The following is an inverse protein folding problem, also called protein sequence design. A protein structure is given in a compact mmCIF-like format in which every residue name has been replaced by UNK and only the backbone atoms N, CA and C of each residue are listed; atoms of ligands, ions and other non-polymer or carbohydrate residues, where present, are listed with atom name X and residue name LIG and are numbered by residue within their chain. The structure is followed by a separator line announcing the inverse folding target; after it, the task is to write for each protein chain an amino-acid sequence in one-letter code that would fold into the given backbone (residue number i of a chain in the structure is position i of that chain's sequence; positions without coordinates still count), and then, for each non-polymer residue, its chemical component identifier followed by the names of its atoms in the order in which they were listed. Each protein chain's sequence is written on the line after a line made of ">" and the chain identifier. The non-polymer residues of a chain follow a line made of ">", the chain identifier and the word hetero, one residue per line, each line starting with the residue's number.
data_IF_274740188499
#
_entry.id   IF_274740188499
#
_cell.length_a   1.000
_cell.length_b   1.000
_cell.length_c   1.000
_cell.angle_alpha   90.00
_cell.angle_beta   90.00
_cell.angle_gamma   90.00
#
_symmetry.space_group_name_H-M   'P 1'
#
loop_
_entity.id
_entity.type
_entity.pdbx_description
1 polymer ?
#
# COMPACT_ATOMS: atom_id res chain seq x y z
N UNK A 1 0.07 -5.85 9.56
CA UNK A 1 -0.54 -7.01 8.50
C UNK A 1 -2.14 -6.64 8.64
N UNK A 2 -2.50 -5.43 7.42
CA UNK A 2 -3.42 -5.18 6.93
C UNK A 2 -4.26 -6.25 6.20
N UNK A 3 -5.12 -7.26 6.74
CA UNK A 3 -5.76 -8.04 5.87
C UNK A 3 -6.13 -7.17 4.85
N UNK A 4 -6.16 -8.45 3.62
CA UNK A 4 -6.92 -7.77 2.37
C UNK A 4 -8.30 -8.03 3.18
N UNK A 5 -9.16 -6.69 3.41
CA UNK A 5 -10.18 -7.11 3.84
C UNK A 5 -10.81 -7.76 2.70
N UNK A 6 -11.85 -8.97 3.48
CA UNK A 6 -12.37 -9.69 2.34
C UNK A 6 -13.35 -9.09 2.31
N UNK A 7 -13.80 -7.92 1.12
CA UNK A 7 -14.90 -7.24 0.70
C UNK A 7 -15.54 -8.72 0.46
N UNK A 8 -16.90 -8.62 1.40
CA UNK A 8 -17.84 -9.44 1.23
C UNK A 8 -18.20 -9.98 0.05
N UNK A 9 -18.48 -9.09 -1.04
CA UNK A 9 -18.46 -9.37 -1.98
C UNK A 9 -17.79 -10.15 -3.24
N UNK A 10 -16.30 -9.88 -2.59
CA UNK A 10 -14.99 -10.23 -3.82
C UNK A 10 -15.37 -11.90 -3.62
N UNK A 11 -14.86 -12.62 -1.72
CA UNK A 11 -15.79 -13.61 -1.64
C UNK A 11 -16.40 -14.58 -2.21
N UNK A 12 -17.81 -13.64 -2.16
CA UNK A 12 -18.95 -14.17 -2.50
C UNK A 12 -18.85 -14.63 -4.07
N UNK A 13 -18.81 -13.77 -4.71
CA UNK A 13 -18.22 -13.65 -6.62
C UNK A 13 -17.52 -14.66 -6.32
N UNK A 14 -16.26 -15.22 -6.00
CA UNK A 14 -15.53 -16.52 -6.51
C UNK A 14 -16.00 -17.55 -5.53
N UNK A 15 -16.91 -17.22 -4.53
CA UNK A 15 -17.16 -18.84 -3.74
C UNK A 15 -18.72 -18.79 -5.18
N UNK A 16 -19.32 -17.96 -5.89
CA UNK A 16 -20.29 -18.26 -6.46
C UNK A 16 -20.47 -19.16 -7.47
N UNK A 17 -18.95 -18.74 -7.90
CA UNK A 17 -18.21 -19.11 -9.74
C UNK A 17 -17.65 -20.38 -9.09
N UNK A 18 -17.63 -21.24 -8.02
CA UNK A 18 -17.09 -22.33 -7.53
C UNK A 18 -15.68 -22.28 -7.18
N UNK A 19 -15.17 -21.05 -6.98
CA UNK A 19 -13.73 -20.88 -6.87
C UNK A 19 -13.35 -21.45 -4.58
N UNK A 20 -12.32 -21.39 -4.65
CA UNK A 20 -11.88 -21.59 -3.57
C UNK A 20 -11.26 -20.91 -2.51
N UNK A 21 -11.43 -19.74 -1.98
CA UNK A 21 -10.58 -18.62 -1.57
C UNK A 21 -10.38 -19.58 0.12
N UNK A 22 -8.79 -19.95 0.36
CA UNK A 22 -8.37 -20.29 1.66
C UNK A 22 -6.98 -19.53 1.65
N UNK A 23 -5.94 -20.08 2.79
CA UNK A 23 -4.64 -20.07 2.76
C UNK A 23 -3.77 -21.11 2.65
N UNK A 24 -2.72 -21.16 2.18
CA UNK A 24 -1.63 -22.05 1.94
C UNK A 24 -1.04 -22.26 2.98
N UNK A 25 -0.34 -21.23 3.92
CA UNK A 25 0.39 -21.98 4.76
C UNK A 25 -0.24 -22.12 6.21
N UNK A 26 0.33 -23.18 7.01
CA UNK A 26 0.23 -23.09 8.44
C UNK A 26 1.38 -22.20 9.46
N UNK A 27 0.62 -21.98 10.34
CA UNK A 27 1.82 -21.41 11.53
C UNK A 27 2.50 -22.76 12.22
N UNK A 28 3.57 -22.60 13.30
CA UNK A 28 4.16 -23.32 13.68
C UNK A 28 3.43 -24.52 14.89
N UNK A 29 1.87 -23.67 14.76
CA UNK A 29 0.81 -24.06 15.56
C UNK A 29 -0.36 -24.87 15.22
N UNK A 30 -0.10 -24.92 13.61
CA UNK A 30 -1.07 -25.23 12.83
C UNK A 30 -2.22 -24.91 12.58
N UNK A 31 -1.75 -23.20 12.81
CA UNK A 31 -3.66 -22.55 12.61
C UNK A 31 -3.33 -21.95 11.05
N UNK A 32 -4.10 -21.12 10.31
CA UNK A 32 -3.86 -21.52 8.91
C UNK A 32 -3.06 -19.83 9.22
N UNK A 33 -2.15 -19.69 7.85
CA UNK A 33 -1.38 -18.59 8.05
C UNK A 33 -1.10 -17.70 6.98
N UNK A 34 -0.59 -16.44 6.40
CA UNK A 34 -0.21 -16.09 5.45
C UNK A 34 -1.77 -15.44 5.03
N UNK A 35 -1.56 -15.16 3.05
CA UNK A 35 -2.51 -14.50 3.12
C UNK A 35 -3.46 -15.37 1.91
N UNK A 36 -4.87 -15.09 1.93
CA UNK A 36 -5.78 -15.69 1.39
C UNK A 36 -5.25 -15.82 -0.14
N UNK A 37 -6.13 -16.88 -0.66
CA UNK A 37 -5.18 -17.11 -2.28
C UNK A 37 -6.70 -17.70 -2.68
N UNK A 38 -7.04 -17.81 -4.06
CA UNK A 38 -7.92 -18.46 -4.90
C UNK A 38 -7.59 -18.95 -5.71
N UNK A 39 -7.98 -20.18 -5.89
CA UNK A 39 -7.75 -21.43 -6.12
C UNK A 39 -9.07 -21.88 -6.90
N UNK A 40 -8.96 -22.89 -8.13
CA UNK A 40 -10.26 -23.50 -9.31
C UNK A 40 -10.66 -24.36 -8.06
N UNK A 41 -11.86 -25.06 -8.20
CA UNK A 41 -12.83 -26.53 -7.40
C UNK A 41 -11.50 -27.96 -7.94
N UNK A 42 -11.24 -28.63 -6.76
CA UNK A 42 -10.49 -30.02 -6.71
C UNK A 42 -8.83 -29.99 -7.34
N UNK A 43 -8.34 -28.02 -7.21
CA UNK A 43 -6.69 -27.69 -8.06
C UNK A 43 -6.14 -26.70 -6.74
N UNK A 44 -5.01 -27.24 -6.60
CA UNK A 44 -4.40 -26.45 -6.04
C UNK A 44 -3.47 -25.00 -6.77
N UNK A 45 -4.00 -24.47 -7.96
CA UNK A 45 -3.97 -23.30 -8.39
C UNK A 45 -5.17 -22.90 -9.24
N UNK A 46 -4.73 -21.63 -9.53
CA UNK A 46 -3.46 -20.91 -9.36
C UNK A 46 -2.83 -20.26 -7.56
N UNK A 47 -3.55 -20.42 -7.47
CA UNK A 47 -3.22 -19.53 -6.02
C UNK A 47 -2.99 -18.33 -5.53
N UNK A 48 -3.74 -17.14 -6.64
CA UNK A 48 -3.73 -16.04 -6.64
C UNK A 48 -3.50 -15.15 -5.65
N UNK A 49 -3.24 -14.79 -4.86
CA UNK A 49 -3.31 -13.30 -3.84
C UNK A 49 -4.34 -12.38 -3.73
N UNK A 50 -4.89 -12.38 -5.32
CA UNK A 50 -5.88 -11.05 -5.55
C UNK A 50 -6.80 -11.80 -6.01
N UNK A 51 -7.61 -10.58 -5.67
CA UNK A 51 -9.79 -11.08 -6.55
C UNK A 51 -10.20 -10.68 -7.71
N UNK A 52 -9.11 -9.08 -7.63
CA UNK A 52 -9.16 -8.77 -9.18
C UNK A 52 -7.53 -8.86 -9.72
N UNK A 53 -8.08 -8.92 -11.20
CA UNK A 53 -6.42 -9.24 -11.66
C UNK A 53 -6.66 -9.15 -13.34
N UNK A 54 -5.60 -8.13 -14.05
CA UNK A 54 -5.58 -8.38 -15.46
C UNK A 54 -5.14 -9.89 -15.78
N UNK A 55 -5.32 -10.83 -17.10
CA UNK A 55 -4.91 -12.06 -17.20
C UNK A 55 -5.54 -13.42 -15.84
N UNK A 56 -4.69 -13.85 -15.61
CA UNK A 56 -4.82 -14.74 -14.78
C UNK A 56 -6.68 -15.97 -15.58
N UNK A 57 -6.21 -16.12 -16.61
CA UNK A 57 -7.46 -16.88 -17.09
C UNK A 57 -7.38 -18.25 -16.59
N UNK A 58 -7.01 -19.11 -15.45
CA UNK A 58 -7.79 -19.84 -14.73
C UNK A 58 -8.05 -18.80 -13.60
N UNK A 59 -7.76 -18.23 -12.80
CA UNK A 59 -8.92 -17.25 -12.10
C UNK A 59 -9.46 -17.17 -12.42
N UNK A 60 -9.72 -15.90 -13.40
CA UNK A 60 -11.04 -15.44 -13.96
C UNK A 60 -12.03 -16.80 -14.05
N UNK A 61 -11.90 -17.99 -14.68
CA UNK A 61 -12.91 -18.97 -14.40
C UNK A 61 -13.69 -19.05 -13.44
N UNK A 62 -13.24 -18.68 -12.11
CA UNK A 62 -13.88 -18.67 -10.85
C UNK A 62 -14.13 -17.57 -10.00
N UNK A 63 -14.14 -16.50 -10.46
CA UNK A 63 -14.77 -15.22 -10.53
C UNK A 63 -13.56 -14.23 -10.31
N UNK A 64 -12.37 -14.20 -9.99
CA UNK A 64 -11.55 -13.67 -10.40
C UNK A 64 -11.77 -12.28 -11.68
N UNK A 65 -11.24 -10.99 -11.30
CA UNK A 65 -12.40 -9.94 -12.48
C UNK A 65 -11.00 -9.05 -13.19
N UNK A 66 -11.25 -8.77 -14.42
CA UNK A 66 -10.24 -7.26 -14.13
C UNK A 66 -10.92 -6.00 -13.89
N UNK A 67 -12.41 -6.15 -13.62
CA UNK A 67 -13.09 -4.74 -13.43
C UNK A 67 -12.39 -3.82 -12.25
N UNK A 68 -11.68 -2.58 -13.08
CA UNK A 68 -11.38 -1.94 -11.50
C UNK A 68 -12.61 -1.37 -10.85
N UNK A 69 -12.21 -1.19 -9.76
CA UNK A 69 -13.17 0.07 -9.05
C UNK A 69 -12.75 1.63 -9.12
N UNK A 70 -13.48 2.63 -9.63
CA UNK A 70 -12.93 3.81 -10.02
C UNK A 70 -13.83 4.80 -8.78
N UNK A 71 -12.59 5.31 -8.36
CA UNK A 71 -13.08 6.69 -7.31
C UNK A 71 -12.30 7.78 -8.12
N UNK A 72 -13.36 8.89 -7.84
CA UNK A 72 -12.69 10.51 -8.16
C UNK A 72 -12.64 11.05 -7.03
N UNK A 73 -11.88 11.47 -6.89
CA UNK A 73 -11.29 12.46 -5.28
C UNK A 73 -11.14 14.05 -6.36
N UNK A 74 -11.50 14.75 -5.56
CA UNK A 74 -10.91 16.32 -6.06
C UNK A 74 -9.92 16.80 -5.05
N UNK A 75 -8.69 17.52 -5.96
CA UNK A 75 -7.52 17.43 -5.27
C UNK A 75 -8.44 18.37 -3.78
N UNK A 76 -7.55 18.48 -2.24
CA UNK A 76 -8.28 18.98 -1.25
C UNK A 76 -7.27 20.62 -0.92
N UNK A 77 -8.39 21.07 -0.81
CA UNK A 77 -7.78 22.70 -0.58
C UNK A 77 -6.78 23.04 0.51
N UNK A 78 -6.04 23.90 0.21
CA UNK A 78 -5.70 24.24 2.06
C UNK A 78 -5.95 24.37 2.92
N UNK A 79 -5.94 23.64 3.94
CA UNK A 79 -6.93 24.29 5.16
C UNK A 79 -6.31 26.09 5.56
N UNK A 80 -7.81 26.29 5.89
CA UNK A 80 -7.82 27.44 5.72
C UNK A 80 -7.00 28.28 6.86
N UNK A 81 -6.20 29.15 6.54
CA UNK A 81 -4.82 30.08 6.91
C UNK A 81 -5.44 30.64 8.91
N UNK A 82 -6.85 30.44 8.59
CA UNK A 82 -7.78 31.19 10.28
C UNK A 82 -8.29 29.78 10.69
N UNK A 83 -8.53 28.37 9.96
CA UNK A 83 -9.62 27.31 10.71
C UNK A 83 -8.76 26.80 11.87
N UNK A 84 -9.21 26.60 12.88
CA UNK A 84 -8.20 25.94 14.04
C UNK A 84 -8.23 24.57 13.29
N UNK A 85 -7.01 24.02 13.48
CA UNK A 85 -6.86 22.65 12.73
C UNK A 85 -7.44 21.59 13.32
N UNK A 86 -8.52 21.80 12.52
CA UNK A 86 -9.76 20.70 12.94
C UNK A 86 -9.97 20.20 11.70
N UNK A 87 -9.61 18.57 11.72
CA UNK A 87 -9.62 17.35 10.75
C UNK A 87 -8.99 16.07 10.88
N UNK A 88 -8.47 15.80 12.47
CA UNK A 88 -8.07 14.73 12.51
C UNK A 88 -8.77 13.46 12.85
N UNK A 89 -10.11 13.90 12.36
CA UNK A 89 -11.06 12.74 12.86
C UNK A 89 -12.26 12.40 11.55
N UNK A 90 -11.79 12.09 10.58
CA UNK A 90 -12.79 11.17 9.39
C UNK A 90 -11.76 10.39 8.38
N UNK A 91 -11.10 9.29 8.81
CA UNK A 91 -11.12 8.05 8.64
C UNK A 91 -10.57 7.05 9.79
N UNK A 92 -10.89 5.96 9.84
CA UNK A 92 -11.09 5.10 10.47
C UNK A 92 -9.73 4.19 10.54
N UNK A 93 -8.37 4.40 10.58
CA UNK A 93 -7.06 3.81 10.38
C UNK A 93 -6.49 4.38 11.49
N UNK A 94 -6.31 3.80 12.68
CA UNK A 94 -5.38 4.23 13.68
C UNK A 94 -3.82 3.95 13.51
N UNK A 95 -2.73 5.20 13.83
CA UNK A 95 -1.46 5.47 13.71
C UNK A 95 -0.54 4.78 15.13
N UNK A 96 0.76 4.26 15.07
CA UNK A 96 1.33 3.65 16.22
C UNK A 96 2.56 4.36 15.89
N UNK A 97 3.06 5.27 16.74
CA UNK A 97 4.40 6.00 17.13
C UNK A 97 5.42 5.74 16.18
N UNK A 98 6.07 7.20 15.47
CA UNK A 98 7.18 7.73 14.95
C UNK A 98 8.51 7.09 16.12
N UNK A 99 9.53 6.86 15.01
CA UNK A 99 10.80 7.06 15.22
C UNK A 99 11.91 7.45 14.45
N UNK A 100 12.67 8.15 13.92
CA UNK A 100 13.32 8.94 13.32
C UNK A 100 14.87 7.86 12.73
N UNK A 101 15.33 7.85 11.79
CA UNK A 101 16.69 8.12 11.25
C UNK A 101 17.22 8.82 10.25
N UNK A 102 18.09 9.89 10.25
CA UNK A 102 18.81 10.22 9.12
C UNK A 102 20.20 10.96 9.67
N UNK A 103 20.78 10.66 9.68
CA UNK A 103 22.91 11.27 9.74
C UNK A 103 23.18 12.00 8.74
N UNK A 104 23.95 13.14 8.88
CA UNK A 104 23.73 14.41 8.33
C UNK A 104 25.18 14.08 7.03
N UNK A 105 24.85 14.72 5.55
CA UNK A 105 26.01 15.36 5.23
C UNK A 105 25.78 16.62 4.73
N UNK A 106 26.82 17.44 4.72
CA UNK A 106 26.14 19.21 4.68
C UNK A 106 26.14 19.94 3.47
N UNK A 107 25.38 20.25 3.11
CA UNK A 107 25.20 21.28 1.71
C UNK A 107 24.18 22.15 1.98
N UNK A 108 24.47 23.72 2.44
CA UNK A 108 23.21 24.28 2.36
C UNK A 108 22.48 24.85 0.94
N UNK A 109 21.64 24.31 0.23
CA UNK A 109 20.70 24.82 -0.64
C UNK A 109 19.63 25.12 0.46
N UNK A 110 18.86 26.74 0.15
CA UNK A 110 17.85 27.15 1.12
C UNK A 110 16.54 25.97 0.90
N UNK A 111 16.49 25.14 1.74
CA UNK A 111 15.13 24.37 1.88
C UNK A 111 13.42 25.71 2.11
N UNK A 112 13.05 25.56 0.77
CA UNK A 112 12.44 26.63 1.08
C UNK A 112 10.93 25.87 2.19
N UNK A 113 10.20 26.61 2.94
CA UNK A 113 9.66 26.32 3.76
C UNK A 113 8.68 25.51 3.18
N UNK A 114 8.37 24.52 4.28
CA UNK A 114 7.21 23.51 3.25
C UNK A 114 5.97 24.09 3.30
N UNK A 115 5.65 24.97 2.36
CA UNK A 115 4.42 24.73 2.22
C UNK A 115 3.83 23.51 2.12
N UNK A 116 2.19 23.41 2.40
CA UNK A 116 1.72 22.41 1.94
C UNK A 116 1.48 21.64 0.59
N UNK A 117 1.88 20.30 0.45
CA UNK A 117 1.88 20.04 -1.23
C UNK A 117 1.05 19.18 -1.30
N UNK A 118 0.11 18.42 -2.30
CA UNK A 118 -0.70 17.11 -2.58
C UNK A 118 0.71 16.61 -3.26
N UNK A 119 0.70 15.01 -2.38
CA UNK A 119 1.29 14.16 -2.88
C UNK A 119 0.30 12.52 -3.07
N UNK A 120 0.70 12.62 -4.55
CA UNK A 120 0.04 10.94 -4.81
C UNK A 120 1.01 10.14 -4.84
N UNK A 121 0.69 8.87 -3.71
CA UNK A 121 2.02 7.80 -3.87
C UNK A 121 1.17 6.28 -4.89
N UNK A 122 1.45 6.14 -5.38
CA UNK A 122 1.43 5.11 -5.89
C UNK A 122 2.27 3.79 -6.18
N UNK A 123 1.86 2.07 -5.59
CA UNK A 123 3.55 1.51 -5.22
C UNK A 123 2.98 0.08 -5.40
N UNK A 124 3.33 -0.97 -5.24
CA UNK A 124 3.42 -2.27 -5.09
C UNK A 124 2.81 -2.49 -3.71
N UNK A 125 2.75 -3.71 -3.61
CA UNK A 125 2.61 -4.50 -2.05
C UNK A 125 3.75 -4.27 -1.25
N UNK A 126 4.59 -4.44 -1.93
CA UNK A 126 5.89 -4.94 -1.77
C UNK A 126 6.36 -3.10 -0.61
N UNK A 127 5.75 -2.37 -1.11
CA UNK A 127 5.95 -0.65 0.06
C UNK A 127 4.98 -1.09 1.11
N UNK A 128 3.77 -1.53 0.51
CA UNK A 128 2.85 -1.26 1.48
C UNK A 128 2.25 -2.12 2.92
N UNK A 129 3.12 -3.52 2.91
CA UNK A 129 3.32 -4.43 3.72
C UNK A 129 3.52 -4.12 5.13
N UNK A 130 4.82 -2.93 4.87
CA UNK A 130 5.57 -2.46 5.69
C UNK A 130 5.82 -1.01 5.93
N UNK A 131 5.10 -0.15 5.40
CA UNK A 131 5.78 0.92 5.25
C UNK A 131 3.70 1.95 5.61
N UNK A 132 3.36 2.45 6.02
CA UNK A 132 2.06 2.63 6.76
C UNK A 132 1.64 4.11 5.78
N UNK A 133 0.46 4.19 5.53
CA UNK A 133 0.07 5.80 4.45
C UNK A 133 0.87 6.94 5.32
N UNK A 134 0.71 7.27 6.38
CA UNK A 134 1.34 8.06 6.98
C UNK A 134 2.60 8.23 7.14
N UNK A 135 3.66 7.31 7.31
CA UNK A 135 5.01 6.91 7.32
C UNK A 135 5.13 7.68 5.92
N UNK A 136 4.27 7.03 4.60
CA UNK A 136 4.81 7.43 3.32
C UNK A 136 4.79 8.78 2.42
N UNK A 137 3.80 8.83 3.59
CA UNK A 137 2.98 10.69 3.18
C UNK A 137 4.36 11.71 3.87
N UNK A 138 5.01 11.18 4.79
CA UNK A 138 5.78 11.99 5.93
C UNK A 138 7.06 12.08 4.97
N UNK A 139 7.58 10.69 4.38
CA UNK A 139 8.92 10.35 3.94
C UNK A 139 8.48 11.51 2.72
N UNK A 140 7.55 11.26 2.03
CA UNK A 140 7.45 11.49 0.57
C UNK A 140 7.50 13.37 0.84
N UNK A 141 6.32 13.89 1.77
CA UNK A 141 5.98 15.53 1.85
C UNK A 141 7.67 16.09 2.07
N UNK A 142 8.36 15.50 2.74
CA UNK A 142 9.73 16.37 3.17
C UNK A 142 11.49 15.92 2.08
N UNK A 143 10.34 15.26 0.90
CA UNK A 143 11.79 14.92 -0.22
C UNK A 143 11.64 16.14 -0.63
N UNK A 144 12.96 16.79 -1.19
CA UNK A 144 12.98 17.54 -2.48
C UNK A 144 12.57 17.80 -3.34
N UNK A 145 12.62 15.93 -3.92
CA UNK A 145 11.41 15.82 -5.36
C UNK A 145 10.73 14.61 -4.96
N UNK A 146 10.22 14.46 -6.16
CA UNK A 146 9.69 13.37 -6.12
C UNK A 146 10.25 11.68 -6.52
N UNK A 147 11.41 12.27 -7.35
CA UNK A 147 12.44 10.94 -7.35
C UNK A 147 13.02 10.57 -6.08
N UNK A 148 13.48 11.64 -5.34
CA UNK A 148 13.85 11.13 -3.94
C UNK A 148 13.02 11.00 -3.16
N UNK A 149 11.93 11.27 -3.22
CA UNK A 149 10.51 10.77 -2.64
C UNK A 149 10.54 8.93 -2.53
N UNK A 150 10.60 8.64 -4.09
CA UNK A 150 10.19 7.40 -4.95
C UNK A 150 11.74 6.74 -4.55
N UNK A 151 13.01 6.66 -4.32
CA UNK A 151 13.95 6.48 -4.03
C UNK A 151 14.11 6.24 -1.89
N UNK A 152 13.69 7.22 -1.07
CA UNK A 152 13.50 7.19 0.19
C UNK A 152 12.43 6.08 0.69
N UNK A 153 11.46 6.25 -0.05
CA UNK A 153 10.32 5.17 0.10
C UNK A 153 10.31 3.55 -0.53
N UNK A 154 11.40 3.65 -1.23
CA UNK A 154 11.67 1.63 -1.71
C UNK A 154 13.06 1.58 -0.50
N UNK A 155 13.91 2.55 -0.15
CA UNK A 155 14.73 2.02 0.64
C UNK A 155 14.32 2.19 2.00
N UNK A 156 13.10 2.51 2.24
CA UNK A 156 12.43 2.47 3.47
C UNK A 156 11.83 1.17 3.99
N UNK A 157 11.03 0.98 2.95
CA UNK A 157 10.55 -0.55 2.74
C UNK A 157 11.79 -1.92 2.34
N UNK A 158 12.64 -2.03 1.88
CA UNK A 158 13.66 -3.10 2.01
C UNK A 158 14.34 -2.95 3.23
N UNK A 159 14.48 -2.04 4.06
CA UNK A 159 15.30 -2.18 5.60
C UNK A 159 14.36 -2.80 6.14
N UNK A 160 12.90 -2.31 6.01
CA UNK A 160 11.65 -2.67 6.92
C UNK A 160 11.56 -4.88 6.43
N UNK A 161 11.37 -5.10 5.07
CA UNK A 161 11.84 -6.46 4.78
C UNK A 161 13.18 -7.30 5.49
N UNK A 162 14.10 -6.42 5.09
CA UNK A 162 15.88 -7.34 6.00
C UNK A 162 15.15 -7.31 7.28
N UNK A 163 14.92 -6.41 7.96
CA UNK A 163 14.13 -6.59 9.84
C UNK A 163 13.19 -7.72 9.77
N UNK A 164 12.27 -7.99 9.08
CA UNK A 164 11.31 -8.47 9.31
C UNK A 164 12.04 -10.00 8.95
N UNK A 165 12.18 -10.37 7.73
CA UNK A 165 12.72 -11.50 7.52
C UNK A 165 14.34 -11.79 7.57
N UNK A 166 14.89 -10.85 8.31
CA UNK A 166 16.25 -11.41 8.76
C UNK A 166 16.66 -11.52 7.41
N UNK A 167 17.15 -10.61 6.49
CA UNK A 167 17.53 -10.56 4.76
C UNK A 167 17.19 -11.27 4.15
N UNK A 168 16.23 -12.77 4.23
CA UNK A 168 16.03 -13.79 3.24
C UNK A 168 14.91 -14.16 2.32
N UNK A 169 14.31 -12.44 2.85
CA UNK A 169 13.23 -12.46 1.31
C UNK A 169 12.88 -10.97 1.51
N UNK A 170 12.65 -10.69 0.58
CA UNK A 170 12.71 -9.28 -0.32
C UNK A 170 11.13 -9.23 -0.96
N UNK A 171 10.03 -8.31 -1.08
CA UNK A 171 9.37 -8.97 -2.55
C UNK A 171 9.63 -7.75 -3.58
N UNK A 172 8.91 -7.71 -4.90
CA UNK A 172 9.54 -6.44 -5.34
C UNK A 172 8.62 -4.97 -5.17
N UNK A 173 9.48 -4.25 -5.40
CA UNK A 173 9.33 -2.70 -4.22
C UNK A 173 9.06 -1.83 -5.67
N UNK A 174 7.51 -1.80 -6.50
CA UNK A 174 8.13 -0.51 -7.14
C UNK A 174 7.41 0.97 -6.54
N UNK A 175 7.54 1.88 -6.67
CA UNK A 175 7.18 3.48 -6.05
C UNK A 175 7.42 4.15 -7.46
N UNK A 176 5.85 4.83 -7.49
CA UNK A 176 5.78 6.55 -7.97
C UNK A 176 5.14 7.21 -7.41
N UNK A 177 5.90 8.54 -7.25
CA UNK A 177 5.71 9.63 -6.56
C UNK A 177 4.91 10.58 -7.21
N UNK A 178 4.12 11.52 -7.30
CA UNK A 178 3.97 13.02 -8.23
C UNK A 178 3.23 13.83 -6.89
N UNK A 179 4.24 15.08 -7.55
CA UNK A 179 3.31 16.14 -6.47
C UNK A 179 2.48 17.07 -7.08
N UNK A 180 1.25 17.27 -7.06
CA UNK A 180 0.28 17.60 -7.47
C UNK A 180 -0.11 19.10 -7.29
N UNK A 181 -0.47 20.02 -8.17
CA UNK A 181 -0.82 21.24 -8.21
C UNK A 181 -1.66 21.15 -8.35
N UNK A 182 -2.49 22.82 -7.76
CA UNK A 182 -4.20 22.42 -8.21
C UNK A 182 -4.03 23.83 -9.58
N UNK A 183 -4.94 23.26 -10.72
CA UNK A 183 -4.93 24.22 -11.88
C UNK A 183 -5.57 25.41 -11.16
N UNK A 184 -4.98 26.32 -12.32
CA UNK A 184 -5.60 27.57 -11.82
C UNK A 184 -7.11 27.98 -12.50
#
# INVERSE_FOLDING_TARGET
>A
MQALSLRPLERERITAAGGRVTRLATDRLGNPAGPFRVFVPNCWSPGLALSRAFGDTLAASVGVTAQPELTVLPLPAPPDPVAPAALAAAAGISNGTAASYCSADGGTMAVPAPGERHVLIVASDGLWEWISNATAVGIASGAASAEDAAHALVEAAQKQWAIRYRGRNCDDITVVVAFLERGA
#
